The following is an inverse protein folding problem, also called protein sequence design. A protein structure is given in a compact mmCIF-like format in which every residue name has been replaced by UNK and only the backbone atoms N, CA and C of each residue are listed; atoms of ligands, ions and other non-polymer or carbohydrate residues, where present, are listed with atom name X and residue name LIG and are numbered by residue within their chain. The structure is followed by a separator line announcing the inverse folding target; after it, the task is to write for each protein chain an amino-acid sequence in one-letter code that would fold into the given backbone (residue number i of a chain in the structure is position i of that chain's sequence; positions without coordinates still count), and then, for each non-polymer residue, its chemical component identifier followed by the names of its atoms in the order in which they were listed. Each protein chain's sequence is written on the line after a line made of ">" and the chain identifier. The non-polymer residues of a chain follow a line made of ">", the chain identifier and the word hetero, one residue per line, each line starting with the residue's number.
data_IF_788082955002
#
_entry.id   IF_788082955002
#
_cell.length_a   1.000
_cell.length_b   1.000
_cell.length_c   1.000
_cell.angle_alpha   90.00
_cell.angle_beta   90.00
_cell.angle_gamma   90.00
#
_symmetry.space_group_name_H-M   'P 1'
#
loop_
_entity.id
_entity.type
_entity.pdbx_description
1 polymer ?
#
# COMPACT_ATOMS: atom_id res chain seq x y z
N UNK A 1 48.52 32.20 -49.86
CA UNK A 1 47.46 31.68 -49.50
C UNK A 1 46.94 31.70 -47.51
N UNK A 2 45.56 32.63 -47.48
CA UNK A 2 45.54 32.96 -45.99
C UNK A 2 45.14 32.71 -44.82
N UNK A 3 45.53 32.68 -44.34
CA UNK A 3 44.82 31.71 -42.75
C UNK A 3 43.87 32.58 -41.71
N UNK A 4 42.67 31.52 -41.85
CA UNK A 4 41.88 32.61 -40.63
C UNK A 4 41.16 31.15 -40.63
N UNK A 5 40.61 30.92 -39.01
CA UNK A 5 40.58 31.75 -37.63
C UNK A 5 40.81 30.68 -36.16
N UNK A 6 41.13 30.56 -35.06
CA UNK A 6 41.01 31.86 -34.45
C UNK A 6 40.80 31.58 -32.93
N UNK A 7 41.82 32.38 -32.09
CA UNK A 7 42.17 31.35 -30.91
C UNK A 7 41.27 31.81 -29.93
N UNK A 8 40.44 32.29 -30.33
CA UNK A 8 39.31 33.20 -29.33
C UNK A 8 38.29 32.20 -28.37
N UNK A 9 38.32 30.94 -28.87
CA UNK A 9 37.35 30.35 -28.09
C UNK A 9 37.83 30.07 -26.93
N UNK A 10 38.67 30.31 -25.83
CA UNK A 10 39.41 29.99 -24.80
C UNK A 10 39.47 31.83 -23.94
N UNK A 11 39.52 32.46 -25.01
CA UNK A 11 39.33 34.05 -24.49
C UNK A 11 38.69 34.98 -23.85
N UNK A 12 37.28 34.09 -24.99
CA UNK A 12 35.68 34.75 -24.53
C UNK A 12 35.34 34.31 -22.79
N UNK A 13 36.32 33.76 -22.02
CA UNK A 13 36.22 33.30 -20.35
C UNK A 13 35.96 34.45 -19.89
N UNK A 14 37.41 35.17 -20.11
CA UNK A 14 38.15 35.58 -18.72
C UNK A 14 37.71 37.45 -19.26
N UNK A 15 36.92 37.48 -20.38
CA UNK A 15 36.59 38.91 -20.55
C UNK A 15 35.53 39.54 -20.26
N UNK A 16 33.76 38.91 -19.83
CA UNK A 16 32.69 39.11 -19.64
C UNK A 16 32.61 39.32 -18.37
N UNK A 17 31.94 40.52 -17.83
CA UNK A 17 32.03 41.05 -16.41
C UNK A 17 30.85 40.43 -15.92
N UNK A 18 30.74 39.48 -14.50
CA UNK A 18 29.78 39.13 -13.54
C UNK A 18 28.16 39.56 -13.91
N UNK A 19 28.48 40.90 -14.13
CA UNK A 19 26.88 41.54 -14.81
C UNK A 19 26.24 40.98 -16.23
N UNK A 20 27.22 40.65 -17.05
CA UNK A 20 26.72 40.47 -18.46
C UNK A 20 27.03 38.71 -18.11
N UNK A 21 27.63 37.93 -17.59
CA UNK A 21 26.93 36.83 -17.10
C UNK A 21 26.02 36.39 -16.24
N UNK A 22 25.51 37.68 -15.59
CA UNK A 22 23.98 37.52 -14.89
C UNK A 22 22.84 37.33 -15.74
N UNK A 23 22.97 38.51 -16.68
CA UNK A 23 21.93 38.96 -17.54
C UNK A 23 21.55 37.79 -18.11
N UNK A 24 22.56 36.72 -18.66
CA UNK A 24 22.68 36.08 -19.91
C UNK A 24 21.96 34.70 -19.17
N UNK A 25 22.50 34.61 -17.76
CA UNK A 25 21.83 33.84 -16.99
C UNK A 25 20.05 33.63 -16.59
N UNK A 26 20.35 35.02 -16.57
CA UNK A 26 18.68 35.49 -16.09
C UNK A 26 18.01 35.48 -17.54
N UNK A 27 18.48 35.80 -19.05
CA UNK A 27 17.90 35.82 -20.03
C UNK A 27 17.17 33.74 -20.61
N UNK A 28 18.52 33.26 -19.99
CA UNK A 28 18.39 31.72 -20.34
C UNK A 28 17.26 31.53 -19.37
N UNK A 29 17.30 31.74 -18.19
CA UNK A 29 16.17 31.14 -17.22
C UNK A 29 14.77 31.59 -17.72
N UNK A 30 14.79 33.22 -17.80
CA UNK A 30 13.14 33.32 -18.56
C UNK A 30 13.03 32.72 -19.94
N UNK A 31 13.89 32.29 -21.00
CA UNK A 31 13.29 31.76 -22.07
C UNK A 31 13.26 30.29 -21.75
N UNK A 32 13.73 29.59 -20.38
CA UNK A 32 13.22 28.30 -20.50
C UNK A 32 12.36 27.58 -19.20
N UNK A 33 11.91 28.96 -18.04
CA UNK A 33 11.09 28.95 -17.02
C UNK A 33 9.77 28.74 -17.72
N UNK A 34 9.43 27.50 -16.98
CA UNK A 34 8.26 26.81 -17.44
C UNK A 34 7.14 28.33 -17.05
N UNK A 35 6.40 28.56 -18.45
CA UNK A 35 5.15 29.28 -18.19
C UNK A 35 3.91 29.27 -17.06
N UNK A 36 4.42 29.14 -15.85
CA UNK A 36 3.48 29.33 -14.73
C UNK A 36 2.77 30.29 -14.31
N UNK A 37 2.02 30.55 -15.18
CA UNK A 37 1.30 31.61 -15.33
C UNK A 37 0.32 31.88 -16.44
N UNK A 38 -0.14 30.87 -17.08
CA UNK A 38 -1.61 31.27 -17.53
C UNK A 38 -2.48 30.14 -16.92
N UNK A 39 -3.57 30.95 -16.22
CA UNK A 39 -4.62 30.22 -15.05
C UNK A 39 -5.58 29.48 -16.27
N UNK A 40 -5.19 28.34 -16.59
CA UNK A 40 -6.00 27.76 -17.31
C UNK A 40 -6.78 27.15 -16.26
N UNK A 41 -8.33 27.01 -16.34
CA UNK A 41 -9.17 26.54 -15.38
C UNK A 41 -8.41 25.04 -15.26
N UNK A 42 -7.77 24.65 -14.25
CA UNK A 42 -8.00 23.55 -13.80
C UNK A 42 -8.63 22.88 -13.19
N UNK A 43 -9.09 21.82 -14.73
CA UNK A 43 -10.50 21.01 -14.76
C UNK A 43 -10.10 20.05 -13.59
N UNK A 44 -10.70 20.25 -12.89
CA UNK A 44 -10.82 19.57 -11.33
C UNK A 44 -10.49 17.92 -11.78
N UNK A 45 -8.87 18.07 -11.37
CA UNK A 45 -8.98 16.74 -11.67
C UNK A 45 -8.93 15.59 -11.19
N UNK A 46 -10.60 14.62 -11.33
CA UNK A 46 -11.62 13.73 -10.54
C UNK A 46 -10.15 12.84 -10.04
N UNK A 47 -10.00 12.74 -8.57
CA UNK A 47 -9.33 12.04 -8.37
C UNK A 47 -9.27 10.33 -8.58
N UNK A 48 -8.96 10.23 -10.07
CA UNK A 48 -9.48 8.38 -10.50
C UNK A 48 -9.64 7.80 -9.76
N UNK A 49 -11.39 6.97 -9.38
CA UNK A 49 -11.52 6.52 -8.23
C UNK A 49 -10.77 5.18 -8.91
N UNK A 50 -10.50 4.89 -6.77
CA UNK A 50 -9.17 3.58 -7.32
C UNK A 50 -10.50 2.47 -7.81
N UNK A 51 -9.81 1.74 -8.92
CA UNK A 51 -10.67 0.53 -9.06
C UNK A 51 -10.92 -0.46 -8.24
N UNK A 52 -11.92 -1.24 -7.65
CA UNK A 52 -11.59 -2.24 -6.98
C UNK A 52 -10.79 -3.53 -7.34
N UNK A 53 -10.00 -4.14 -6.48
CA UNK A 53 -8.90 -5.68 -6.80
C UNK A 53 -9.88 -6.53 -5.96
N UNK A 54 -10.43 -7.33 -6.98
CA UNK A 54 -10.66 -8.95 -6.58
C UNK A 54 -9.09 -9.84 -6.13
N UNK A 55 -8.63 -9.58 -5.27
CA UNK A 55 -7.72 -10.45 -4.84
C UNK A 55 -8.62 -11.71 -4.41
N UNK A 56 -7.85 -13.15 -4.46
CA UNK A 56 -8.03 -14.16 -3.85
C UNK A 56 -7.56 -14.47 -2.90
N UNK A 57 -7.94 -14.73 -1.90
CA UNK A 57 -7.70 -15.16 -0.38
C UNK A 57 -8.03 -16.65 -0.38
N UNK A 58 -7.28 -17.51 0.23
CA UNK A 58 -7.53 -18.87 0.57
C UNK A 58 -8.73 -18.97 1.60
N UNK A 59 -9.27 -20.20 1.65
CA UNK A 59 -10.28 -20.22 2.55
C UNK A 59 -8.74 -20.46 4.09
N UNK A 60 -9.29 -20.07 5.45
CA UNK A 60 -9.02 -20.22 6.51
C UNK A 60 -10.11 -22.12 7.19
N UNK A 61 -9.19 -22.99 6.87
CA UNK A 61 -10.42 -23.82 7.46
C UNK A 61 -9.89 -24.04 8.85
N UNK A 62 -9.05 -23.80 10.33
CA UNK A 62 -9.39 -23.73 11.38
C UNK A 62 -8.18 -25.08 11.62
N UNK A 63 -7.54 -25.63 11.03
CA UNK A 63 -6.76 -26.81 10.51
C UNK A 63 -4.98 -26.59 11.68
N UNK A 64 -4.77 -27.88 12.21
CA UNK A 64 -3.62 -27.51 13.39
C UNK A 64 -2.70 -27.54 12.90
N UNK A 65 -1.94 -26.31 11.99
CA UNK A 65 -0.59 -25.52 11.55
C UNK A 65 -1.03 -24.48 10.62
N UNK A 66 -1.67 -24.56 10.00
CA UNK A 66 -2.61 -22.99 10.10
C UNK A 66 -2.09 -21.53 10.23
N UNK A 67 -1.25 -20.58 9.57
CA UNK A 67 -0.80 -19.70 10.39
C UNK A 67 -2.19 -18.85 10.28
N UNK A 68 -2.89 -18.34 11.57
CA UNK A 68 -4.17 -17.12 11.74
C UNK A 68 -3.49 -16.03 11.34
N UNK A 69 -2.83 -15.72 11.62
CA UNK A 69 -2.09 -14.26 11.76
C UNK A 69 -1.55 -13.70 10.17
N UNK A 70 -1.53 -14.84 9.02
CA UNK A 70 -0.95 -14.51 8.11
C UNK A 70 -2.35 -14.29 7.09
N UNK A 71 -3.02 -15.44 7.56
CA UNK A 71 -4.35 -15.20 6.70
C UNK A 71 -5.34 -14.12 6.86
N UNK A 72 -5.06 -13.68 8.46
CA UNK A 72 -5.78 -12.26 8.75
C UNK A 72 -5.13 -11.37 7.87
N UNK A 73 -3.50 -11.33 7.80
CA UNK A 73 -3.34 -10.04 6.96
C UNK A 73 -3.14 -10.10 5.47
N UNK A 74 -3.54 -11.39 4.78
CA UNK A 74 -4.06 -11.65 3.63
C UNK A 74 -5.61 -11.08 3.12
N UNK A 75 -6.58 -11.10 4.69
CA UNK A 75 -7.90 -11.00 4.18
C UNK A 75 -8.24 -9.02 4.40
N UNK A 76 -6.73 -8.65 5.34
CA UNK A 76 -7.17 -7.38 5.04
C UNK A 76 -6.35 -6.47 4.30
N UNK A 77 -5.38 -7.02 3.40
CA UNK A 77 -4.79 -6.68 2.73
C UNK A 77 -6.05 -6.99 1.19
N UNK A 78 -7.16 -7.86 1.04
CA UNK A 78 -7.86 -8.16 0.18
C UNK A 78 -9.19 -7.07 0.16
N UNK A 79 -9.08 -6.40 1.74
CA UNK A 79 -10.41 -5.94 2.08
C UNK A 79 -9.94 -3.88 0.87
N UNK A 80 -8.58 -4.04 1.32
CA UNK A 80 -7.69 -3.23 1.36
C UNK A 80 -8.25 -2.55 -0.51
N UNK A 81 -7.74 -3.43 -1.19
CA UNK A 81 -7.34 -3.88 -2.30
C UNK A 81 -8.65 -3.97 -3.00
N UNK A 82 -9.90 -4.26 -2.03
CA UNK A 82 -11.34 -4.51 -2.47
C UNK A 82 -11.96 -2.85 -2.20
N UNK A 83 -11.62 -2.09 -2.01
CA UNK A 83 -11.88 -1.08 -1.10
C UNK A 83 -12.93 -1.08 -0.12
N UNK A 84 -12.78 -1.69 0.39
CA UNK A 84 -14.10 -2.43 1.61
C UNK A 84 -14.15 -1.54 2.96
N UNK A 85 -15.01 -0.19 2.97
CA UNK A 85 -14.80 0.74 3.92
C UNK A 85 -15.33 0.30 5.47
N UNK A 86 -16.44 -0.61 5.14
CA UNK A 86 -17.82 -0.90 6.10
C UNK A 86 -17.20 -2.16 6.53
N UNK A 87 -17.47 -1.64 7.75
CA UNK A 87 -17.08 -3.31 9.01
C UNK A 87 -17.92 -4.33 8.65
N UNK A 88 -19.00 -3.98 8.74
CA UNK A 88 -20.60 -4.95 8.29
C UNK A 88 -19.43 -5.71 6.81
N UNK A 89 -19.32 -4.84 5.45
CA UNK A 89 -19.02 -5.52 4.74
C UNK A 89 -17.33 -6.54 4.90
N UNK A 90 -16.59 -5.65 5.67
CA UNK A 90 -15.33 -6.52 6.37
C UNK A 90 -15.87 -7.89 6.79
N UNK A 91 -16.81 -7.66 8.03
CA UNK A 91 -17.08 -8.96 8.39
C UNK A 91 -17.72 -9.90 7.88
N UNK A 92 -18.66 -9.18 6.95
CA UNK A 92 -18.99 -10.04 5.64
C UNK A 92 -18.22 -10.77 4.46
N UNK A 93 -17.20 -10.35 4.05
CA UNK A 93 -16.22 -10.82 3.01
C UNK A 93 -15.28 -11.93 3.74
N UNK A 94 -14.86 -11.46 5.53
CA UNK A 94 -14.09 -12.52 6.45
C UNK A 94 -14.55 -13.75 6.63
N UNK A 95 -16.23 -13.35 6.88
CA UNK A 95 -16.98 -15.06 7.04
C UNK A 95 -16.69 -15.94 5.64
N UNK A 96 -17.42 -15.42 4.45
CA UNK A 96 -16.60 -16.00 2.91
C UNK A 96 -15.51 -16.51 3.00
N UNK A 97 -14.38 -16.37 3.97
CA UNK A 97 -13.07 -16.57 3.60
C UNK A 97 -12.85 -17.91 4.74
N UNK A 98 -13.94 -18.10 5.94
CA UNK A 98 -13.60 -19.07 6.32
C UNK A 98 -13.84 -20.48 5.60
N UNK A 99 -13.74 -21.63 5.75
CA UNK A 99 -13.91 -22.57 5.84
C UNK A 99 -14.04 -24.10 6.22
N UNK A 100 -14.46 -25.28 6.25
CA UNK A 100 -14.53 -26.52 7.30
C UNK A 100 -14.77 -26.18 8.62
N UNK A 101 -13.87 -26.05 9.74
CA UNK A 101 -13.79 -26.21 11.00
C UNK A 101 -13.96 -24.38 11.53
N UNK A 102 -13.90 -24.05 10.60
CA UNK A 102 -13.40 -22.18 11.11
C UNK A 102 -15.37 -21.77 10.78
N UNK A 103 -15.52 -22.25 9.28
CA UNK A 103 -17.27 -21.81 8.97
C UNK A 103 -18.01 -22.26 10.23
N UNK A 104 -17.54 -23.51 10.60
CA UNK A 104 -18.67 -24.32 11.49
C UNK A 104 -18.77 -23.93 12.84
N UNK A 105 -17.05 -23.34 13.69
CA UNK A 105 -17.21 -22.19 14.24
C UNK A 105 -18.24 -21.53 14.22
N UNK A 106 -17.74 -20.40 12.87
CA UNK A 106 -18.13 -18.96 12.90
C UNK A 106 -19.86 -18.98 13.08
N UNK A 107 -20.55 -20.50 12.31
CA UNK A 107 -21.79 -20.39 11.91
C UNK A 107 -22.36 -20.16 13.82
N UNK A 108 -22.11 -21.56 14.41
CA UNK A 108 -22.01 -21.59 15.85
C UNK A 108 -21.64 -20.16 17.02
N UNK A 109 -20.76 -19.59 16.80
CA UNK A 109 -20.90 -17.96 17.65
C UNK A 109 -22.33 -17.52 16.98
N UNK A 110 -22.73 -17.30 15.44
CA UNK A 110 -23.63 -16.28 15.28
C UNK A 110 -25.23 -17.21 15.78
N UNK A 111 -25.40 -18.35 16.18
CA UNK A 111 -26.40 -18.81 16.96
C UNK A 111 -26.41 -18.76 17.83
N UNK A 112 -25.04 -18.35 18.81
CA UNK A 112 -24.99 -18.94 20.66
C UNK A 112 -25.55 -17.32 20.73
N UNK A 113 -24.89 -16.19 19.84
CA UNK A 113 -24.72 -14.76 20.89
C UNK A 113 -25.18 -14.04 19.02
N UNK A 114 -25.76 -13.62 18.67
CA UNK A 114 -26.17 -12.93 17.19
C UNK A 114 -25.59 -11.59 17.26
N UNK A 115 -24.59 -11.15 16.14
CA UNK A 115 -24.13 -10.23 15.74
C UNK A 115 -22.75 -10.15 17.20
N UNK A 116 -22.55 -11.46 17.54
CA UNK A 116 -21.02 -11.71 17.80
C UNK A 116 -19.87 -11.01 17.31
N UNK A 117 -19.91 -10.92 16.02
CA UNK A 117 -18.73 -10.22 14.70
C UNK A 117 -19.40 -9.09 14.54
N UNK A 118 -19.16 -7.73 15.61
CA UNK A 118 -19.98 -6.48 15.47
C UNK A 118 -18.50 -5.79 14.90
N UNK A 119 -17.83 -6.29 14.94
CA UNK A 119 -15.72 -5.26 14.16
C UNK A 119 -15.47 -6.30 13.54
N UNK A 120 -14.43 -5.83 12.73
CA UNK A 120 -13.30 -6.74 12.38
C UNK A 120 -12.24 -7.00 13.60
N UNK A 121 -11.87 -6.17 14.37
CA UNK A 121 -11.15 -6.46 15.52
C UNK A 121 -11.55 -7.27 16.19
N UNK A 122 -12.68 -7.11 16.75
CA UNK A 122 -13.84 -8.15 17.77
C UNK A 122 -13.52 -9.37 17.45
N UNK A 123 -13.82 -9.74 15.88
CA UNK A 123 -14.02 -11.08 14.98
C UNK A 123 -12.37 -11.51 15.27
N UNK A 124 -11.64 -10.84 15.07
CA UNK A 124 -9.80 -11.03 14.96
C UNK A 124 -9.73 -11.63 16.62
N UNK A 125 -10.26 -10.83 17.31
CA UNK A 125 -9.76 -11.49 18.65
C UNK A 125 -10.68 -12.86 19.20
N UNK A 126 -11.84 -12.82 18.66
CA UNK A 126 -12.40 -13.96 18.71
C UNK A 126 -11.73 -15.56 17.92
N UNK A 127 -11.50 -15.10 16.53
CA UNK A 127 -10.69 -16.01 16.09
C UNK A 127 -9.47 -16.34 16.66
N UNK A 128 -8.63 -15.52 17.27
CA UNK A 128 -7.57 -15.87 17.94
C UNK A 128 -7.88 -16.77 19.05
N UNK A 129 -8.49 -16.56 20.15
CA UNK A 129 -9.37 -16.97 21.18
C UNK A 129 -9.39 -18.43 20.91
N UNK A 130 -10.20 -19.22 19.53
CA UNK A 130 -10.51 -19.99 19.47
C UNK A 130 -9.34 -20.96 18.58
N UNK A 131 -9.04 -20.15 18.03
CA UNK A 131 -8.05 -21.22 16.97
C UNK A 131 -6.63 -20.79 17.43
N UNK A 132 -6.11 -20.29 17.88
CA UNK A 132 -4.64 -20.20 18.99
C UNK A 132 -4.73 -20.55 20.42
N UNK A 133 -4.63 -21.45 20.18
CA UNK A 133 -3.66 -22.20 21.72
C UNK A 133 -2.83 -21.50 22.46
N UNK A 134 -3.05 -20.90 23.79
CA UNK A 134 -2.38 -20.36 24.57
C UNK A 134 -0.99 -20.70 24.57
N UNK A 135 -0.11 -22.12 24.18
CA UNK A 135 0.86 -22.48 24.19
C UNK A 135 1.31 -22.17 22.99
N UNK A 136 0.60 -21.68 21.60
CA UNK A 136 1.45 -20.97 19.98
C UNK A 136 2.46 -20.74 19.92
N UNK A 137 3.10 -19.60 20.46
CA UNK A 137 4.31 -19.15 20.11
C UNK A 137 4.90 -20.22 21.19
N UNK A 138 4.89 -20.73 22.14
CA UNK A 138 5.86 -21.74 22.77
C UNK A 138 6.34 -22.77 21.92
N UNK A 139 4.80 -23.25 21.10
CA UNK A 139 4.90 -24.09 20.23
C UNK A 139 5.53 -23.89 18.98
N UNK A 140 5.61 -23.00 18.34
CA UNK A 140 6.56 -22.24 17.43
C UNK A 140 7.48 -22.30 17.79
N UNK A 141 8.59 -21.61 18.97
CA UNK A 141 9.79 -21.47 19.44
C UNK A 141 10.24 -22.64 19.46
N UNK A 142 9.65 -23.95 20.23
CA UNK A 142 10.50 -24.77 20.15
C UNK A 142 9.99 -25.80 18.91
N UNK A 143 9.41 -25.27 17.72
CA UNK A 143 9.23 -25.64 16.33
C UNK A 143 10.76 -25.51 15.78
N UNK A 144 10.94 -24.39 16.04
CA UNK A 144 12.11 -23.73 15.35
C UNK A 144 13.53 -24.12 15.96
N UNK A 145 13.78 -24.38 17.37
CA UNK A 145 14.93 -24.68 18.31
C UNK A 145 14.63 -26.37 17.87
N UNK A 146 13.81 -26.83 17.18
CA UNK A 146 14.05 -28.31 16.81
C UNK A 146 14.60 -28.96 15.81
N UNK A 147 14.31 -27.83 14.84
CA UNK A 147 15.18 -27.87 13.62
C UNK A 147 16.59 -27.91 13.55
N UNK A 148 17.50 -28.50 13.73
CA UNK A 148 19.53 -28.78 13.85
C UNK A 148 19.49 -29.26 12.22
#
# INVERSE_FOLDING_TARGET
>A
MVGIFGGDALRSLAAATPAEQVERIEAFDTAYRPRTGAADPVAEMKPAQPKPLRLMVNHYEGEEGENLHFWVRKVELAMDAALISTERLRVAFALSNLGARADTWAYTCEVTSPGCFTTWARRCEQLRAAFLPASYENRQRSRFLACK
#
